data_IF_405093633626
#
_entry.id   IF_405093633626
#
_cell.length_a   1.000
_cell.length_b   1.000
_cell.length_c   1.000
_cell.angle_alpha   90.00
_cell.angle_beta   90.00
_cell.angle_gamma   90.00
#
_symmetry.space_group_name_H-M   'P 1'
#
loop_
_entity.id
_entity.type
_entity.pdbx_description
1 polymer ?
#
# COMPACT_ATOMS: atom_id res chain seq x y z
N UNK A 1 -10.08 -5.51 13.51
CA UNK A 1 -11.20 -4.62 12.13
C UNK A 1 -10.37 -4.99 10.85
N UNK A 2 -11.16 -5.72 10.21
CA UNK A 2 -10.87 -5.60 8.06
C UNK A 2 -11.41 -4.73 8.02
N UNK A 3 -11.51 -3.50 7.21
CA UNK A 3 -12.10 -2.04 6.90
C UNK A 3 -12.93 -2.80 5.50
N UNK A 4 -14.33 -3.42 5.71
CA UNK A 4 -14.62 -3.92 4.05
C UNK A 4 -14.92 -3.04 3.34
N UNK A 5 -14.33 -3.09 2.14
CA UNK A 5 -14.03 -2.24 0.62
C UNK A 5 -15.63 -2.55 0.43
N UNK A 6 -16.21 -1.22 0.30
CA UNK A 6 -17.66 -1.05 -0.37
C UNK A 6 -17.86 -1.45 -2.52
N UNK A 7 -16.01 -1.33 -2.75
CA UNK A 7 -15.92 -1.10 -4.05
C UNK A 7 -14.63 -2.00 -4.32
N UNK A 8 -14.32 -2.56 -5.39
CA UNK A 8 -13.15 -2.94 -6.35
C UNK A 8 -13.47 -2.47 -7.64
N UNK A 9 -12.06 -2.00 -8.14
CA UNK A 9 -12.11 -1.85 -9.60
C UNK A 9 -11.01 -3.13 -10.15
N UNK A 10 -11.24 -3.31 -11.35
CA UNK A 10 -10.83 -4.62 -12.04
C UNK A 10 -10.79 -4.20 -12.91
N UNK A 11 -9.72 -5.10 -14.29
CA UNK A 11 -9.45 -4.68 -15.27
C UNK A 11 -9.29 -6.06 -16.19
N UNK A 12 -9.79 -5.85 -17.21
CA UNK A 12 -9.79 -6.93 -18.64
C UNK A 12 -8.36 -7.29 -18.91
N UNK A 13 -8.09 -8.64 -18.36
CA UNK A 13 -6.38 -9.16 -18.51
C UNK A 13 -6.19 -10.26 -19.13
N UNK A 14 -7.43 -10.36 -20.62
CA UNK A 14 -7.56 -11.25 -21.48
C UNK A 14 -5.66 -10.59 -22.39
N UNK A 15 -5.22 -11.50 -23.44
CA UNK A 15 -3.87 -11.49 -23.89
C UNK A 15 -5.12 -10.59 -25.46
N UNK A 16 -5.94 -10.30 -26.09
CA UNK A 16 -6.81 -9.67 -26.86
C UNK A 16 -7.70 -9.41 -25.67
N UNK A 17 -7.66 -7.97 -25.19
CA UNK A 17 -9.34 -7.29 -23.99
C UNK A 17 -10.32 -7.24 -24.64
N UNK A 18 -10.14 -6.75 -26.12
CA UNK A 18 -11.02 -6.64 -26.89
C UNK A 18 -12.31 -7.70 -28.05
N UNK A 19 -11.23 -8.87 -27.78
CA UNK A 19 -12.14 -10.07 -28.27
C UNK A 19 -13.85 -10.51 -27.36
N UNK A 20 -14.25 -11.06 -28.36
CA UNK A 20 -15.66 -11.81 -27.93
C UNK A 20 -15.56 -13.07 -28.08
N UNK A 21 -14.50 -13.67 -28.31
CA UNK A 21 -14.14 -14.97 -28.40
C UNK A 21 -13.77 -15.85 -27.27
N UNK A 22 -13.45 -15.23 -26.39
CA UNK A 22 -13.32 -15.55 -25.17
C UNK A 22 -13.69 -14.93 -23.84
N UNK A 23 -13.96 -16.18 -22.86
CA UNK A 23 -14.36 -15.42 -21.45
C UNK A 23 -13.56 -14.42 -21.00
N UNK A 24 -14.34 -13.18 -20.39
CA UNK A 24 -13.88 -12.41 -20.25
C UNK A 24 -12.82 -12.59 -18.64
N UNK A 25 -11.45 -12.29 -18.46
CA UNK A 25 -10.92 -12.63 -17.44
C UNK A 25 -11.05 -11.33 -16.92
N UNK A 26 -10.83 -11.30 -15.22
CA UNK A 26 -10.96 -9.75 -14.46
C UNK A 26 -9.89 -10.17 -13.63
N UNK A 27 -8.63 -9.04 -13.29
CA UNK A 27 -8.32 -8.99 -12.25
C UNK A 27 -8.40 -7.86 -11.84
N UNK A 28 -7.97 -8.07 -10.16
CA UNK A 28 -7.78 -7.22 -9.40
C UNK A 28 -7.00 -5.75 -9.63
N UNK A 29 -7.32 -4.59 -9.69
CA UNK A 29 -6.37 -3.95 -9.07
C UNK A 29 -5.48 -4.18 -7.41
N UNK A 30 -4.15 -3.66 -7.59
CA UNK A 30 -3.91 -3.84 -5.69
C UNK A 30 -4.87 -3.14 -5.23
N UNK A 31 -4.59 -3.58 -3.74
CA UNK A 31 -5.34 -2.26 -2.62
C UNK A 31 -4.83 -0.72 -2.75
N UNK A 32 -3.68 -0.28 -3.06
CA UNK A 32 -3.47 0.84 -3.03
C UNK A 32 -4.02 1.32 -4.58
N UNK A 33 -3.95 0.70 -5.63
CA UNK A 33 -4.03 1.29 -6.95
C UNK A 33 -5.85 1.37 -6.45
N UNK A 34 -6.54 0.88 -6.51
CA UNK A 34 -7.98 0.36 -6.03
C UNK A 34 -7.93 1.56 -5.15
N UNK A 35 -7.67 2.05 -3.91
CA UNK A 35 -7.68 3.62 -2.99
C UNK A 35 -7.36 4.69 -4.01
N UNK A 36 -6.48 4.53 -4.98
CA UNK A 36 -5.88 5.86 -5.68
C UNK A 36 -7.73 5.68 -6.81
N UNK A 37 -8.02 5.30 -7.71
CA UNK A 37 -8.93 4.87 -8.50
C UNK A 37 -10.11 5.54 -7.62
N UNK A 38 -10.91 4.67 -6.81
CA UNK A 38 -11.93 5.07 -5.80
C UNK A 38 -11.96 6.22 -5.04
N UNK A 39 -10.79 6.81 -5.18
CA UNK A 39 -10.59 8.12 -4.51
C UNK A 39 -10.88 9.36 -5.92
N UNK A 40 -10.49 9.04 -6.50
CA UNK A 40 -10.49 10.07 -7.79
C UNK A 40 -11.85 9.91 -8.64
N UNK A 41 -12.30 8.64 -8.76
CA UNK A 41 -13.85 8.49 -8.92
C UNK A 41 -14.53 8.93 -8.02
N UNK A 42 -14.50 9.02 -6.91
CA UNK A 42 -15.73 9.37 -5.75
C UNK A 42 -15.53 10.82 -5.96
N UNK A 43 -14.38 11.41 -5.87
CA UNK A 43 -13.94 13.10 -6.06
C UNK A 43 -14.19 13.97 -7.52
N UNK A 44 -15.02 12.77 -8.29
CA UNK A 44 -15.58 13.06 -9.58
C UNK A 44 -13.94 13.94 -10.93
N UNK A 45 -13.06 12.93 -10.53
CA UNK A 45 -11.76 13.09 -11.54
C UNK A 45 -12.20 12.48 -13.01
N UNK A 46 -11.50 12.81 -14.00
CA UNK A 46 -12.02 12.49 -15.28
C UNK A 46 -11.23 11.22 -15.37
N UNK A 47 -9.94 11.92 -14.93
CA UNK A 47 -9.16 10.12 -14.85
C UNK A 47 -8.46 10.47 -13.40
N UNK A 48 -7.93 8.37 -13.27
CA UNK A 48 -6.89 8.17 -12.40
C UNK A 48 -5.79 8.03 -12.76
N UNK A 49 -4.54 8.29 -12.09
CA UNK A 49 -3.19 8.32 -12.40
C UNK A 49 -2.51 7.26 -12.04
N UNK A 50 -2.45 5.67 -12.07
CA UNK A 50 -1.41 4.83 -11.49
C UNK A 50 0.26 4.72 -11.68
N UNK A 51 0.58 4.26 -10.83
CA UNK A 51 2.75 4.16 -11.61
C UNK A 51 2.50 3.69 -13.44
N UNK A 52 2.24 2.82 -13.72
CA UNK A 52 2.53 2.23 -15.26
C UNK A 52 1.16 3.11 -16.26
N UNK A 53 0.26 3.29 -15.27
CA UNK A 53 -1.42 3.27 -16.30
C UNK A 53 -2.09 4.87 -16.04
N UNK A 54 -2.75 4.75 -17.03
CA UNK A 54 -3.78 6.01 -16.78
C UNK A 54 -5.20 5.37 -16.78
N UNK A 55 -6.42 5.57 -15.99
CA UNK A 55 -8.00 5.10 -16.64
C UNK A 55 -8.30 6.16 -16.77
N UNK A 56 -8.86 6.25 -17.41
CA UNK A 56 -9.94 7.28 -17.78
C UNK A 56 -11.46 6.69 -17.80
N UNK A 57 -12.17 7.75 -16.82
CA UNK A 57 -13.49 7.52 -17.02
C UNK A 57 -14.63 7.07 -17.28
N UNK A 58 -14.62 8.54 -18.28
CA UNK A 58 -15.57 8.24 -19.26
C UNK A 58 -15.73 7.42 -20.41
N UNK A 59 -14.76 6.90 -20.92
CA UNK A 59 -14.57 5.54 -21.45
C UNK A 59 -14.48 3.90 -21.05
N UNK A 60 -14.31 4.17 -19.63
CA UNK A 60 -14.15 3.19 -18.38
C UNK A 60 -12.75 2.30 -19.14
N UNK A 61 -11.70 3.16 -19.36
CA UNK A 61 -10.31 2.15 -20.04
C UNK A 61 -9.21 2.59 -18.86
N UNK A 62 -8.43 1.65 -18.92
CA UNK A 62 -6.93 1.84 -18.50
C UNK A 62 -6.17 1.97 -20.32
N UNK A 63 -5.46 2.93 -19.91
CA UNK A 63 -3.85 2.81 -21.05
C UNK A 63 -2.69 3.02 -20.24
N UNK A 64 -1.84 2.44 -21.16
CA UNK A 64 0.04 2.12 -20.68
C UNK A 64 0.33 3.73 -20.79
N UNK A 65 1.07 4.24 -19.60
CA UNK A 65 1.98 5.48 -19.98
C UNK A 65 3.34 5.05 -21.03
N UNK A 66 3.27 3.82 -21.52
CA UNK A 66 4.78 3.74 -22.06
C UNK A 66 4.48 2.98 -23.28
N UNK A 67 2.80 2.43 -23.74
CA UNK A 67 2.20 2.36 -25.30
C UNK A 67 0.94 2.39 -25.23
N UNK A 68 0.44 3.62 -25.74
CA UNK A 68 -0.94 3.93 -25.91
C UNK A 68 -1.70 3.03 -26.63
N UNK A 69 -1.13 2.22 -27.65
CA UNK A 69 -1.80 1.08 -27.96
C UNK A 69 -2.57 0.24 -27.26
N UNK A 70 -1.68 -0.43 -25.80
CA UNK A 70 -1.91 -1.03 -24.67
C UNK A 70 -3.20 -0.47 -23.54
N UNK A 71 -4.36 -0.86 -24.16
CA UNK A 71 -5.65 -0.09 -23.89
C UNK A 71 -6.38 -1.39 -22.75
N UNK A 72 -7.03 -1.50 -21.66
CA UNK A 72 -8.34 -2.27 -21.29
C UNK A 72 -8.85 -1.61 -20.79
N UNK A 73 -9.85 -2.55 -21.04
CA UNK A 73 -11.32 -2.28 -20.13
C UNK A 73 -11.41 -2.38 -18.73
N UNK A 74 -12.10 -1.44 -18.16
CA UNK A 74 -11.79 -1.24 -16.81
C UNK A 74 -13.18 -1.59 -16.11
N UNK A 75 -13.32 -2.11 -14.72
CA UNK A 75 -15.38 -2.15 -14.57
C UNK A 75 -14.70 -1.55 -13.38
N UNK A 76 -15.75 -1.22 -12.39
CA UNK A 76 -16.41 -0.79 -10.81
C UNK A 76 -17.36 -1.80 -10.39
N UNK A 77 -17.05 -2.68 -9.18
CA UNK A 77 -17.93 -3.98 -8.79
C UNK A 77 -18.31 -3.23 -7.45
N UNK A 78 -19.71 -3.75 -6.74
CA UNK A 78 -20.26 -3.57 -5.66
C UNK A 78 -19.53 -4.65 -4.90
N UNK A 79 -18.49 -4.59 -3.27
CA UNK A 79 -18.16 -6.09 -3.22
C UNK A 79 -19.51 -6.23 -2.03
N UNK A 80 -19.80 -7.63 -2.15
CA UNK A 80 -20.60 -8.21 -0.82
C UNK A 80 -19.66 -8.75 0.27
N UNK A 81 -20.15 -8.93 1.79
CA UNK A 81 -19.32 -9.12 2.58
C UNK A 81 -18.41 -10.18 2.52
N UNK A 82 -18.50 -11.38 1.56
CA UNK A 82 -17.89 -12.60 1.38
C UNK A 82 -16.85 -12.52 0.37
N UNK A 83 -16.71 -11.37 -0.11
CA UNK A 83 -15.92 -11.00 -1.47
C UNK A 83 -14.49 -10.39 -0.61
N UNK A 84 -14.36 -10.70 0.47
CA UNK A 84 -12.71 -10.33 0.94
C UNK A 84 -12.36 -11.31 0.82
N UNK A 85 -11.71 -11.65 -0.36
CA UNK A 85 -10.37 -12.92 -0.60
C UNK A 85 -9.20 -12.75 0.43
N UNK A 86 -9.02 -13.90 1.03
CA UNK A 86 -8.02 -13.23 1.93
C UNK A 86 -6.78 -13.44 1.51
N UNK A 87 -5.37 -12.61 2.22
CA UNK A 87 -4.48 -12.38 1.24
C UNK A 87 -3.44 -14.21 1.75
N UNK A 88 -3.69 -15.28 0.55
CA UNK A 88 -2.83 -16.27 0.81
C UNK A 88 -1.14 -15.97 0.72
N UNK A 89 -0.88 -14.83 0.82
CA UNK A 89 0.67 -14.48 0.35
C UNK A 89 0.88 -14.80 2.18
N UNK A 90 -0.15 -14.46 3.02
CA UNK A 90 0.20 -14.50 4.18
C UNK A 90 0.39 -16.02 4.74
N UNK A 91 -0.22 -16.97 4.05
CA UNK A 91 -0.14 -18.24 4.96
C UNK A 91 0.67 -19.00 3.64
N UNK A 92 1.16 -18.80 3.15
CA UNK A 92 2.61 -19.42 1.98
C UNK A 92 3.64 -19.40 3.45
N UNK A 93 3.99 -20.23 3.63
CA UNK A 93 5.65 -20.20 4.14
C UNK A 93 6.36 -19.84 3.31
N UNK A 94 7.09 -18.29 3.38
CA UNK A 94 8.05 -17.91 2.84
C UNK A 94 9.31 -18.17 3.64
N UNK A 95 10.10 -19.04 3.57
CA UNK A 95 11.49 -19.34 3.89
C UNK A 95 12.70 -17.78 4.02
N UNK A 96 12.94 -18.68 5.27
CA UNK A 96 13.62 -17.18 5.68
C UNK A 96 15.44 -17.04 5.53
N UNK A 97 15.24 -16.08 4.44
CA UNK A 97 16.34 -15.22 3.94
C UNK A 97 16.98 -15.47 4.81
N UNK A 98 18.94 -16.06 4.92
CA UNK A 98 19.43 -15.86 6.06
C UNK A 98 20.70 -14.92 6.27
N UNK A 99 20.45 -13.47 5.14
CA UNK A 99 21.15 -12.18 5.06
C UNK A 99 19.71 -11.40 6.10
N UNK A 100 19.18 -11.86 6.65
CA UNK A 100 18.17 -10.32 7.27
C UNK A 100 18.90 -9.61 8.79
N UNK A 101 18.45 -8.66 8.16
CA UNK A 101 19.20 -7.59 9.46
C UNK A 101 18.73 -7.59 10.61
N UNK A 102 17.30 -8.33 11.28
CA UNK A 102 16.94 -8.15 12.64
C UNK A 102 15.96 -9.79 12.82
N UNK A 103 16.22 -10.95 11.79
CA UNK A 103 15.11 -12.08 11.99
C UNK A 103 16.24 -12.79 12.83
N UNK A 104 15.07 -13.42 14.10
CA UNK A 104 15.93 -13.92 15.07
C UNK A 104 16.63 -13.38 15.74
N UNK A 105 16.77 -12.51 16.08
CA UNK A 105 17.49 -11.47 17.00
C UNK A 105 16.10 -11.13 18.14
N UNK A 106 16.32 -11.65 19.24
CA UNK A 106 15.30 -11.56 20.34
C UNK A 106 16.17 -10.86 21.32
N UNK A 107 15.20 -9.79 22.47
CA UNK A 107 15.82 -9.11 23.55
C UNK A 107 14.41 -8.11 23.65
N UNK A 108 14.37 -7.59 25.10
CA UNK A 108 13.42 -6.81 25.81
C UNK A 108 12.68 -5.65 24.80
N UNK A 109 13.97 -5.04 24.08
CA UNK A 109 13.78 -4.00 22.92
C UNK A 109 14.06 -5.10 21.89
N UNK A 110 13.18 -4.64 20.61
CA UNK A 110 13.56 -5.36 19.22
C UNK A 110 14.90 -4.27 18.84
N UNK A 111 15.43 -5.29 17.88
CA UNK A 111 16.53 -4.50 17.26
C UNK A 111 16.29 -3.74 16.29
N UNK A 112 15.34 -3.67 15.93
CA UNK A 112 14.45 -3.03 15.05
C UNK A 112 14.36 -1.45 15.30
N UNK A 113 13.82 -1.33 16.91
CA UNK A 113 13.63 0.04 17.22
C UNK A 113 15.09 0.30 17.63
N UNK A 114 15.64 -0.31 18.39
CA UNK A 114 17.06 0.17 19.00
C UNK A 114 18.09 0.83 17.76
N UNK A 115 18.25 0.41 15.98
CA UNK A 115 18.58 0.73 14.91
C UNK A 115 17.64 2.08 14.62
N UNK A 116 16.65 1.95 14.72
CA UNK A 116 15.77 3.36 14.07
C UNK A 116 15.66 4.39 15.36
N UNK A 117 15.65 3.88 16.72
CA UNK A 117 16.12 5.11 17.72
C UNK A 117 17.53 5.81 17.27
N UNK A 118 18.58 5.00 17.01
CA UNK A 118 19.96 5.39 16.47
C UNK A 118 20.07 6.31 15.35
N UNK A 119 19.10 5.75 14.06
CA UNK A 119 18.84 6.77 13.09
C UNK A 119 18.15 8.30 13.28
N UNK A 120 17.77 8.30 14.28
CA UNK A 120 16.35 8.95 14.42
C UNK A 120 17.06 9.89 15.45
N UNK A 121 18.52 9.55 16.20
CA UNK A 121 18.48 10.00 17.18
C UNK A 121 17.78 10.17 18.48
N UNK A 122 17.27 9.38 18.68
CA UNK A 122 15.72 9.04 19.93
C UNK A 122 16.70 8.88 20.73
N UNK A 123 16.61 9.09 22.15
CA UNK A 123 16.72 8.49 23.23
C UNK A 123 15.95 7.69 24.10
N UNK A 124 16.25 6.86 24.79
CA UNK A 124 14.62 5.79 25.06
C UNK A 124 13.70 6.48 26.06
N UNK A 125 13.70 7.69 26.94
CA UNK A 125 12.87 8.27 27.47
C UNK A 125 12.16 9.30 27.04
N UNK A 126 13.11 9.51 25.38
CA UNK A 126 11.83 10.29 24.41
C UNK A 126 11.51 9.43 23.26
N UNK A 127 11.02 8.14 23.50
CA UNK A 127 10.19 7.05 23.10
C UNK A 127 8.65 7.64 22.97
N UNK A 128 7.73 7.55 21.98
CA UNK A 128 6.61 7.92 21.83
C UNK A 128 5.46 7.11 23.10
N UNK A 129 6.26 6.14 23.53
CA UNK A 129 5.64 5.69 24.74
C UNK A 129 5.57 6.24 26.25
N UNK A 130 6.43 7.83 25.89
CA UNK A 130 6.87 8.28 26.84
C UNK A 130 6.58 10.17 26.59
N UNK A 131 7.33 9.71 25.66
CA UNK A 131 7.08 11.14 24.89
C UNK A 131 5.93 11.67 23.98
N UNK A 132 4.65 11.86 23.55
CA UNK A 132 3.84 12.19 22.55
C UNK A 132 4.49 12.96 20.88
N UNK A 133 4.64 13.67 21.46
CA UNK A 133 5.54 15.06 21.39
C UNK A 133 6.68 14.95 20.20
N UNK A 134 7.29 13.49 20.23
CA UNK A 134 8.09 12.97 19.14
C UNK A 134 7.29 12.15 17.93
N UNK A 135 5.87 12.05 18.18
CA UNK A 135 4.76 11.32 16.72
C UNK A 135 4.79 12.33 15.39
N UNK A 136 4.91 13.12 15.41
CA UNK A 136 4.66 14.25 14.37
C UNK A 136 5.67 13.93 13.20
N UNK A 137 7.23 13.99 14.01
CA UNK A 137 8.36 14.28 13.89
C UNK A 137 9.07 12.47 12.71
N UNK A 138 8.26 11.03 13.43
CA UNK A 138 8.96 9.86 13.43
C UNK A 138 7.79 9.42 12.32
N UNK A 139 6.74 9.93 12.72
CA UNK A 139 5.79 10.06 11.17
C UNK A 139 6.10 10.63 10.08
N UNK A 140 6.68 11.95 10.05
CA UNK A 140 7.35 12.77 8.75
C UNK A 140 8.44 11.75 8.57
N UNK A 141 9.47 11.35 9.08
CA UNK A 141 10.33 10.40 8.66
C UNK A 141 10.08 8.94 8.10
N UNK A 142 8.88 8.75 8.76
CA UNK A 142 8.24 7.02 7.83
C UNK A 142 8.02 7.12 6.65
N UNK A 143 7.04 8.95 6.62
CA UNK A 143 6.51 8.58 5.18
C UNK A 143 7.60 9.22 3.98
N UNK A 144 8.59 10.02 4.20
CA UNK A 144 10.19 10.25 3.68
C UNK A 144 10.28 8.56 3.04
N UNK A 145 10.86 7.70 4.38
CA UNK A 145 11.49 6.35 4.00
C UNK A 145 9.95 5.58 2.77
N UNK A 146 9.15 5.79 3.21
CA UNK A 146 8.31 4.92 2.37
C UNK A 146 8.09 5.91 0.83
N UNK A 147 8.37 7.35 0.57
CA UNK A 147 8.46 7.43 -0.75
C UNK A 147 9.72 7.10 -1.08
N UNK A 148 10.92 7.06 -0.31
CA UNK A 148 12.22 6.63 -1.28
C UNK A 148 12.43 5.81 -1.63
N UNK A 149 11.60 4.60 -0.74
CA UNK A 149 11.62 3.53 -0.78
C UNK A 149 10.76 2.80 -2.21
N UNK A 150 9.89 3.59 -2.24
CA UNK A 150 8.86 3.27 -3.70
C UNK A 150 9.35 4.09 -4.94
N UNK A 151 10.31 5.01 -5.15
CA UNK A 151 10.71 5.58 -5.87
C UNK A 151 12.08 4.16 -6.20
N UNK A 152 12.48 3.96 -5.45
CA UNK A 152 13.79 3.08 -5.88
C UNK A 152 13.29 1.55 -6.50
N UNK A 153 11.74 1.08 -6.34
CA UNK A 153 11.00 0.06 -6.76
C UNK A 153 10.27 0.50 -8.09
N UNK A 154 10.45 1.86 -8.53
CA UNK A 154 9.13 1.93 -9.28
C UNK A 154 7.51 2.11 -8.92
N UNK A 155 7.67 2.19 -7.74
CA UNK A 155 6.11 2.68 -7.36
C UNK A 155 5.39 3.78 -6.69
N UNK A 156 6.29 4.99 -7.31
CA UNK A 156 5.92 6.29 -6.88
C UNK A 156 4.93 6.82 -6.78
N UNK A 157 3.83 6.71 -7.08
CA UNK A 157 2.58 7.09 -7.16
C UNK A 157 1.76 6.28 -5.39
N UNK A 158 1.73 4.95 -5.93
CA UNK A 158 1.50 4.09 -4.55
C UNK A 158 2.23 4.45 -2.91
N UNK A 159 3.91 4.94 -3.24
CA UNK A 159 4.53 5.46 -1.89
C UNK A 159 3.72 6.82 -1.47
N UNK A 160 4.10 7.54 -2.55
CA UNK A 160 3.10 8.93 -2.38
C UNK A 160 1.62 8.81 -1.71
N UNK A 161 0.63 7.78 -2.02
CA UNK A 161 -0.57 7.75 -1.84
C UNK A 161 -0.72 7.28 -0.02
N UNK A 162 0.31 6.10 0.12
CA UNK A 162 0.53 5.61 1.39
C UNK A 162 1.21 6.45 2.44
N UNK A 163 2.44 7.55 1.80
CA UNK A 163 2.89 8.40 2.66
C UNK A 163 2.13 9.73 2.98
N UNK A 164 0.68 10.08 2.53
CA UNK A 164 -0.17 11.14 2.44
C UNK A 164 -1.09 10.62 3.29
N UNK A 165 -1.31 9.25 3.54
CA UNK A 165 -2.42 8.96 4.06
C UNK A 165 -2.04 8.73 5.55
N UNK A 166 -0.77 8.07 5.49
CA UNK A 166 -0.31 8.38 7.03
C UNK A 166 0.36 10.01 7.59
N UNK A 167 0.41 10.92 6.56
CA UNK A 167 0.81 12.08 7.27
C UNK A 167 -0.57 12.48 7.52
N UNK A 168 -1.65 12.48 6.72
CA UNK A 168 -2.96 13.24 7.43
C UNK A 168 -2.64 12.81 8.72
N UNK A 169 -2.36 11.60 9.81
CA UNK A 169 -2.94 11.47 10.69
C UNK A 169 -1.53 12.02 11.72
N UNK A 170 -0.73 12.59 11.41
CA UNK A 170 0.61 13.07 12.26
C UNK A 170 0.33 13.93 13.37
N UNK A 171 -0.85 14.33 13.48
CA UNK A 171 -1.20 15.27 14.76
C UNK A 171 -2.34 14.91 15.29
N UNK A 172 -2.61 13.80 14.83
CA UNK A 172 -3.96 12.95 15.21
C UNK A 172 -3.79 12.01 16.91
N UNK A 173 -2.63 12.09 17.25
CA UNK A 173 -2.35 11.65 18.64
C UNK A 173 -1.69 9.93 18.11
N UNK A 174 -1.09 9.34 18.99
CA UNK A 174 -0.39 7.62 18.80
C UNK A 174 -1.18 7.05 18.13
N UNK A 175 -2.57 7.18 18.91
CA UNK A 175 -3.55 5.82 18.48
C UNK A 175 -4.17 5.33 17.08
N UNK A 176 -4.10 7.06 16.70
CA UNK A 176 -5.30 7.14 15.57
C UNK A 176 -3.69 6.57 14.31
N UNK A 177 -2.21 7.13 14.71
CA UNK A 177 -1.29 6.77 13.80
C UNK A 177 -0.81 5.00 14.38
N UNK A 178 -1.40 4.60 15.48
CA UNK A 178 -1.17 3.23 14.92
C UNK A 178 -2.21 2.77 14.28
N UNK A 179 -3.67 2.94 14.38
CA UNK A 179 -4.76 2.64 13.73
C UNK A 179 -4.58 2.38 12.19
N UNK A 180 -4.23 3.75 12.03
CA UNK A 180 -3.46 4.04 10.48
C UNK A 180 -2.30 3.07 10.07
N UNK A 181 -1.17 2.99 9.95
CA UNK A 181 -0.28 1.75 10.51
C UNK A 181 -0.67 0.70 10.34
N UNK A 182 -1.31 0.16 11.58
CA UNK A 182 -2.04 -0.92 11.24
C UNK A 182 -3.19 -1.65 10.00
N UNK A 183 -3.72 -0.45 9.97
CA UNK A 183 -4.53 -0.19 8.32
C UNK A 183 -3.36 -0.50 7.21
N UNK A 184 -2.31 0.02 6.79
CA UNK A 184 -1.59 0.22 5.90
C UNK A 184 -0.73 -1.28 5.74
N UNK A 185 -0.44 -1.90 6.92
CA UNK A 185 0.11 -3.28 7.52
C UNK A 185 -0.92 -3.92 6.46
N UNK A 186 -2.43 -3.87 6.72
CA UNK A 186 -3.53 -4.86 6.03
C UNK A 186 -3.86 -4.42 4.78
N UNK A 187 -2.56 -3.37 3.98
CA UNK A 187 -2.80 -3.59 1.93
C UNK A 187 -2.03 -4.43 1.41
N UNK A 188 -1.98 -4.54 0.86
CA UNK A 188 -1.66 -5.65 -0.20
C UNK A 188 -0.31 -4.75 -1.04
N UNK A 189 0.86 -4.27 -0.34
CA UNK A 189 1.41 -3.49 -0.44
C UNK A 189 3.15 -3.90 -0.98
N UNK A 190 3.83 -2.79 -1.56
CA UNK A 190 5.21 -3.03 -1.69
C UNK A 190 5.80 -3.00 -0.02
N UNK A 191 5.49 -2.29 0.89
CA UNK A 191 5.64 -1.83 1.93
C UNK A 191 5.49 -3.32 3.35
N UNK A 192 4.62 -3.86 3.35
CA UNK A 192 3.96 -4.74 4.05
C UNK A 192 4.91 -5.44 3.71
N UNK A 193 5.46 -6.39 2.20
CA UNK A 193 6.33 -7.08 1.75
C UNK A 193 7.38 -6.95 2.85
N UNK A 194 8.26 -5.49 2.19
CA UNK A 194 9.70 -5.11 2.91
C UNK A 194 9.81 -5.44 4.46
N UNK A 195 8.53 -4.58 5.34
CA UNK A 195 8.21 -5.14 6.69
C UNK A 195 8.14 -6.40 7.00
N UNK A 196 7.26 -7.51 6.42
CA UNK A 196 7.55 -8.46 6.65
C UNK A 196 8.90 -9.56 6.08
N UNK A 197 9.50 -8.92 5.30
CA UNK A 197 11.11 -9.80 5.04
C UNK A 197 12.28 -9.12 5.87
N UNK A 198 11.81 -7.89 7.09
CA UNK A 198 12.92 -7.29 7.69
C UNK A 198 12.45 -7.79 9.51
N UNK A 199 11.20 -8.17 9.35
CA UNK A 199 11.30 -8.75 10.96
C UNK A 199 10.63 -9.92 10.91
N UNK A 200 10.74 -10.81 9.99
CA UNK A 200 10.55 -12.27 9.77
C UNK A 200 12.05 -12.91 9.91
#
# INVERSE_FOLDING_TARGET
MAFARSFQWMWKSNVDPFSDSEPAEWKLYSDVENLIIEEAYTTSRTLAVLDNYIITFENTMQTSKTDENKQRPVKRIKCNADDNHPREDRFIFNPMNAERPFGGLYGWISPFIRETMKDLNIRPHQLPSTNELIVPMIVTKAADGIIEEAKRIGKKIEGEKLARDLLDKKDAGMEEVWKRCAYMYTLQTFLYKIIGEAMR
#
